data_IF_175510895620
#
_entry.id   IF_175510895620
#
_cell.length_a   1.000
_cell.length_b   1.000
_cell.length_c   1.000
_cell.angle_alpha   90.00
_cell.angle_beta   90.00
_cell.angle_gamma   90.00
#
_symmetry.space_group_name_H-M   'P 1'
#
loop_
_entity.id
_entity.type
_entity.pdbx_description
1 polymer ?
#
# COMPACT_ATOMS: atom_id res chain seq x y z
N UNK A 1 -19.92 -18.71 -12.70
CA UNK A 1 -19.69 -17.64 -12.40
C UNK A 1 -18.16 -17.55 -11.62
N UNK A 2 -17.25 -17.22 -11.64
CA UNK A 2 -16.06 -17.74 -10.73
C UNK A 2 -15.75 -16.44 -9.79
N UNK A 3 -15.46 -16.34 -8.57
CA UNK A 3 -15.40 -15.47 -7.94
C UNK A 3 -13.01 -15.39 -8.01
N UNK A 4 -12.14 -15.71 -9.00
CA UNK A 4 -11.07 -15.47 -10.06
C UNK A 4 -11.38 -14.10 -10.36
N UNK A 5 -12.56 -13.30 -10.78
CA UNK A 5 -12.61 -11.83 -11.60
C UNK A 5 -12.07 -11.19 -10.48
N UNK A 6 -12.53 -11.10 -9.45
CA UNK A 6 -12.64 -10.11 -8.48
C UNK A 6 -11.15 -9.64 -8.08
N UNK A 7 -10.23 -10.62 -7.46
CA UNK A 7 -8.56 -10.16 -7.12
C UNK A 7 -7.78 -9.44 -7.94
N UNK A 8 -8.41 -10.82 -9.39
CA UNK A 8 -6.59 -9.83 -10.60
C UNK A 8 -7.52 -8.24 -11.13
N UNK A 9 -8.64 -7.96 -11.08
CA UNK A 9 -8.99 -6.85 -11.14
C UNK A 9 -8.80 -5.91 -10.09
N UNK A 10 -8.84 -6.35 -9.29
CA UNK A 10 -7.91 -5.57 -7.99
C UNK A 10 -6.51 -5.09 -8.01
N UNK A 11 -5.96 -5.99 -8.25
CA UNK A 11 -4.62 -5.45 -8.82
C UNK A 11 -4.11 -5.38 -9.48
N UNK A 12 -4.72 -5.32 -11.01
CA UNK A 12 -4.50 -4.61 -12.38
C UNK A 12 -5.35 -3.56 -12.36
N UNK A 13 -6.38 -2.89 -11.69
CA UNK A 13 -6.72 -2.08 -11.46
C UNK A 13 -6.29 -0.93 -10.35
N UNK A 14 -5.63 -1.96 -9.35
CA UNK A 14 -4.40 -0.99 -8.29
C UNK A 14 -2.93 -0.58 -9.22
N UNK A 15 -2.42 -1.43 -9.76
CA UNK A 15 -1.44 -0.99 -10.92
C UNK A 15 -1.63 -0.24 -11.80
N UNK A 16 -2.93 -0.33 -12.55
CA UNK A 16 -3.43 1.24 -13.65
C UNK A 16 -3.78 2.19 -12.98
N UNK A 17 -4.44 2.27 -11.92
CA UNK A 17 -4.90 3.54 -10.75
C UNK A 17 -3.48 3.96 -10.68
N UNK A 18 -2.36 3.14 -10.15
CA UNK A 18 -1.37 3.97 -9.13
C UNK A 18 -0.64 4.43 -10.10
N UNK A 19 -0.74 4.70 -11.66
CA UNK A 19 -0.09 5.24 -12.71
C UNK A 19 -1.02 6.53 -12.84
N UNK A 20 -1.70 6.98 -12.42
CA UNK A 20 -1.99 8.40 -12.06
C UNK A 20 -1.50 8.59 -10.97
N UNK A 21 -1.24 9.37 -10.35
CA UNK A 21 -1.17 9.96 -9.05
C UNK A 21 -2.96 10.22 -8.83
N UNK A 22 -3.11 9.11 -8.18
CA UNK A 22 -5.22 9.23 -8.21
C UNK A 22 -5.47 9.50 -6.60
N UNK A 23 -5.81 10.86 -6.25
CA UNK A 23 -6.21 11.26 -4.91
C UNK A 23 -7.86 10.86 -5.24
N UNK A 24 -8.07 9.82 -4.22
CA UNK A 24 -9.25 9.32 -3.85
C UNK A 24 -10.02 9.82 -2.88
N UNK A 25 -11.14 10.89 -3.02
CA UNK A 25 -11.81 10.63 -2.31
C UNK A 25 -13.07 9.56 -1.35
N UNK A 26 -12.63 9.00 -0.30
CA UNK A 26 -13.71 7.90 0.37
C UNK A 26 -14.35 8.29 1.65
N UNK A 27 -15.18 8.47 1.63
CA UNK A 27 -15.85 8.43 3.22
C UNK A 27 -15.72 7.31 3.58
N UNK A 28 -15.02 7.05 4.60
CA UNK A 28 -15.35 5.41 5.02
C UNK A 28 -15.09 5.98 6.58
N UNK A 29 -16.11 6.22 7.42
CA UNK A 29 -16.70 6.25 8.73
C UNK A 29 -16.28 4.79 9.76
N UNK A 30 -15.19 4.93 10.46
CA UNK A 30 -15.01 3.21 11.21
C UNK A 30 -16.02 3.38 12.34
N UNK A 31 -16.78 4.41 12.59
CA UNK A 31 -17.42 3.93 13.68
C UNK A 31 -16.54 4.34 15.42
N UNK A 32 -15.76 4.85 15.15
CA UNK A 32 -14.49 5.22 16.24
C UNK A 32 -14.87 6.74 16.31
N UNK A 33 -15.32 7.44 15.69
CA UNK A 33 -15.13 9.19 15.73
C UNK A 33 -14.17 9.83 14.44
N UNK A 34 -13.52 8.81 13.79
CA UNK A 34 -12.87 9.77 12.64
C UNK A 34 -13.59 8.40 11.59
N UNK A 35 -12.90 10.08 10.76
CA UNK A 35 -13.59 10.03 9.03
C UNK A 35 -12.60 9.89 8.09
N UNK A 36 -12.16 8.93 7.16
CA UNK A 36 -11.19 9.23 6.09
C UNK A 36 -11.89 10.57 5.06
N UNK A 37 -11.00 11.59 5.02
CA UNK A 37 -11.23 12.52 4.01
C UNK A 37 -10.70 12.21 2.76
N UNK A 38 -9.12 11.58 2.53
CA UNK A 38 -8.46 11.47 1.32
C UNK A 38 -7.31 10.51 1.41
N UNK A 39 -7.12 9.60 0.70
CA UNK A 39 -6.33 8.82 0.26
C UNK A 39 -6.04 8.96 -0.96
N UNK A 40 -4.33 9.07 -0.82
CA UNK A 40 -3.08 9.06 -1.84
C UNK A 40 -2.31 7.83 -1.39
N UNK A 41 -2.18 7.90 -2.89
CA UNK A 41 -1.16 6.73 -3.39
C UNK A 41 0.07 7.09 -4.34
N UNK A 42 0.93 6.64 -4.47
CA UNK A 42 2.74 7.15 -5.03
C UNK A 42 3.13 5.60 -5.52
N UNK A 43 3.23 5.16 -6.11
CA UNK A 43 3.99 3.53 -6.57
C UNK A 43 5.84 4.22 -6.16
N UNK A 44 6.51 2.91 -5.77
CA UNK A 44 7.44 3.38 -5.58
C UNK A 44 8.57 2.43 -6.43
N UNK A 45 8.04 1.23 -6.83
CA UNK A 45 9.17 0.36 -7.26
C UNK A 45 7.91 -0.71 -7.34
N UNK A 46 8.09 -1.27 -8.91
CA UNK A 46 7.51 -2.37 -9.63
C UNK A 46 8.80 -3.15 -10.15
N UNK A 47 8.84 -4.74 -9.70
CA UNK A 47 9.45 -5.46 -9.89
C UNK A 47 8.79 -7.19 -10.02
N UNK A 48 9.85 -7.84 -10.12
CA UNK A 48 9.48 -9.15 -10.08
C UNK A 48 10.73 -9.56 -8.62
N UNK A 49 9.64 -11.19 -8.03
CA UNK A 49 10.06 -11.84 -6.73
C UNK A 49 10.27 -13.49 -7.15
N UNK A 50 11.32 -14.09 -6.67
CA UNK A 50 11.06 -15.54 -7.30
C UNK A 50 10.35 -16.19 -6.16
N UNK A 51 9.36 -17.08 -6.51
CA UNK A 51 8.74 -17.98 -5.62
C UNK A 51 8.44 -19.11 -6.33
N UNK A 52 9.21 -20.30 -5.45
CA UNK A 52 8.91 -21.42 -6.14
C UNK A 52 9.45 -22.16 -7.37
N UNK A 53 10.50 -21.66 -8.16
CA UNK A 53 10.57 -21.38 -9.33
C UNK A 53 10.12 -20.52 -10.18
N UNK A 54 9.24 -19.94 -9.61
CA UNK A 54 8.68 -18.65 -10.72
C UNK A 54 8.65 -17.05 -10.27
N UNK A 55 8.79 -16.57 -11.07
CA UNK A 55 8.88 -14.83 -11.02
C UNK A 55 7.41 -14.60 -10.85
N UNK A 56 7.53 -13.63 -9.64
CA UNK A 56 5.86 -12.91 -9.40
C UNK A 56 6.12 -11.76 -9.52
N UNK A 57 5.00 -10.84 -10.05
CA UNK A 57 4.47 -9.83 -10.10
C UNK A 57 4.76 -9.11 -8.29
N UNK A 58 5.95 -8.37 -8.31
CA UNK A 58 6.00 -7.48 -6.90
C UNK A 58 5.64 -6.05 -7.04
N UNK A 59 5.52 -5.35 -6.08
CA UNK A 59 5.00 -3.69 -6.24
C UNK A 59 5.26 -3.21 -4.38
N UNK A 60 5.84 -2.19 -4.58
CA UNK A 60 5.53 -1.51 -2.89
C UNK A 60 5.15 0.05 -3.49
N UNK A 61 4.32 0.23 -2.84
CA UNK A 61 3.72 1.50 -2.89
C UNK A 61 3.43 2.36 -1.56
N UNK A 62 3.62 3.53 -1.55
CA UNK A 62 3.26 4.62 -0.25
C UNK A 62 1.78 4.93 -0.34
N UNK A 63 1.35 5.15 0.57
CA UNK A 63 -0.02 5.39 0.75
C UNK A 63 -0.08 6.74 1.75
N UNK A 64 -0.91 7.53 1.91
CA UNK A 64 -0.82 8.35 2.74
C UNK A 64 -2.49 8.34 2.83
N UNK A 65 -2.72 9.33 3.84
CA UNK A 65 -4.44 9.07 3.81
C UNK A 65 -4.57 10.21 5.26
N UNK A 66 -5.06 11.40 4.87
CA UNK A 66 -6.15 12.12 5.69
C UNK A 66 -7.38 11.88 6.23
N UNK A 67 -7.36 12.23 7.86
CA UNK A 67 -8.19 11.80 8.91
C UNK A 67 -8.71 12.91 9.01
N UNK A 68 -10.21 13.15 9.87
CA UNK A 68 -10.54 14.02 11.00
C UNK A 68 -11.46 13.59 11.58
N UNK A 69 -10.91 13.93 13.33
CA UNK A 69 -11.94 13.39 14.43
C UNK A 69 -13.40 14.19 14.04
N UNK A 70 -14.29 13.38 13.81
CA UNK A 70 -15.68 14.44 13.71
C UNK A 70 -16.20 14.63 15.21
N UNK A 71 -15.73 14.62 16.26
CA UNK A 71 -16.45 15.43 17.16
C UNK A 71 -15.03 16.33 17.56
N UNK A 72 -13.96 16.14 17.47
CA UNK A 72 -13.26 17.68 17.78
C UNK A 72 -12.71 18.51 16.82
N UNK A 73 -12.78 17.69 15.80
CA UNK A 73 -12.94 18.65 14.00
C UNK A 73 -11.38 18.84 14.00
N UNK A 74 -10.24 17.79 14.88
CA UNK A 74 -8.86 17.56 14.23
C UNK A 74 -8.19 16.75 13.13
N UNK A 75 -7.37 17.29 12.42
CA UNK A 75 -6.74 16.72 11.19
C UNK A 75 -6.20 15.68 11.55
N UNK A 76 -5.46 14.13 11.16
CA UNK A 76 -4.60 13.19 11.34
C UNK A 76 -4.39 12.62 10.01
N UNK A 77 -2.65 13.10 9.63
CA UNK A 77 -2.29 12.60 8.40
C UNK A 77 -1.40 11.12 9.16
N UNK A 78 -1.71 10.04 8.11
CA UNK A 78 -0.76 8.91 8.72
C UNK A 78 -0.66 8.50 7.12
N UNK A 79 0.63 7.51 7.21
CA UNK A 79 1.67 7.09 6.39
C UNK A 79 1.72 6.02 5.86
N UNK A 80 2.05 4.73 5.05
CA UNK A 80 2.01 3.18 5.23
C UNK A 80 2.59 3.22 4.03
N UNK A 81 3.70 2.38 3.96
CA UNK A 81 4.36 1.39 3.00
C UNK A 81 3.05 0.04 2.46
N UNK A 82 3.26 -0.50 1.61
CA UNK A 82 2.36 -1.43 1.21
C UNK A 82 3.10 -1.84 0.26
N UNK A 83 4.12 -3.60 0.48
CA UNK A 83 4.96 -4.22 -0.35
C UNK A 83 4.20 -5.51 -0.51
N UNK A 84 4.04 -6.46 -1.76
CA UNK A 84 3.74 -7.77 -1.86
C UNK A 84 3.84 -7.90 -3.55
N UNK A 85 3.14 -9.72 -3.59
CA UNK A 85 3.61 -10.00 -4.74
C UNK A 85 2.52 -11.22 -4.61
N UNK A 86 2.26 -11.23 -5.77
CA UNK A 86 0.61 -12.04 -6.28
C UNK A 86 1.09 -13.29 -7.22
N UNK A 87 0.33 -13.71 -6.85
CA UNK A 87 0.26 -15.40 -7.80
C UNK A 87 -0.98 -15.42 -8.36
N UNK A 88 -0.64 -14.84 -9.71
CA UNK A 88 -2.15 -14.93 -10.70
C UNK A 88 -2.74 -16.32 -10.82
N UNK A 89 -2.22 -17.15 -10.72
CA UNK A 89 -2.58 -18.55 -10.95
C UNK A 89 -3.49 -18.87 -9.66
N UNK A 90 -2.72 -18.71 -8.62
CA UNK A 90 -3.53 -19.01 -7.14
C UNK A 90 -4.43 -18.04 -7.16
N UNK A 91 -4.38 -16.95 -7.50
CA UNK A 91 -5.07 -15.51 -7.07
C UNK A 91 -4.83 -15.16 -5.79
N UNK A 92 -3.43 -15.64 -5.16
CA UNK A 92 -3.33 -15.43 -3.78
C UNK A 92 -2.11 -14.40 -3.28
N UNK A 93 -2.18 -13.44 -2.52
CA UNK A 93 -0.56 -12.99 -2.15
C UNK A 93 0.38 -13.94 -1.47
N UNK A 94 1.52 -13.65 -1.96
CA UNK A 94 2.71 -15.21 -1.54
C UNK A 94 3.39 -14.06 -0.39
N UNK A 95 3.42 -12.96 -0.58
CA UNK A 95 3.99 -11.70 0.48
C UNK A 95 3.34 -10.48 0.55
N UNK A 96 2.71 -10.21 1.56
CA UNK A 96 2.77 -8.99 1.87
C UNK A 96 2.98 -8.40 2.84
N UNK A 97 3.56 -7.28 3.06
CA UNK A 97 3.90 -6.21 4.17
C UNK A 97 3.75 -5.08 4.18
N UNK A 98 2.85 -4.48 5.52
CA UNK A 98 2.63 -3.36 5.73
C UNK A 98 3.62 -2.27 6.43
N UNK A 99 4.32 -1.36 6.65
CA UNK A 99 4.81 -0.68 7.57
C UNK A 99 4.84 0.79 7.36
N UNK A 100 4.86 1.15 8.70
CA UNK A 100 4.57 2.36 8.83
C UNK A 100 5.76 3.62 8.56
N UNK A 101 5.40 4.30 7.47
CA UNK A 101 6.48 5.14 6.81
C UNK A 101 7.46 5.56 7.96
N UNK A 102 6.86 5.89 9.65
CA UNK A 102 7.86 6.11 10.52
C UNK A 102 8.70 5.58 10.53
N UNK A 103 8.23 4.05 10.67
CA UNK A 103 9.37 3.01 11.09
C UNK A 103 10.35 2.50 9.43
N UNK A 104 9.67 3.02 8.88
CA UNK A 104 10.70 2.76 7.32
C UNK A 104 11.86 3.39 7.33
N UNK A 105 11.87 5.00 7.44
CA UNK A 105 12.29 5.87 7.89
C UNK A 105 13.82 5.69 8.70
N UNK A 106 13.50 5.13 9.80
CA UNK A 106 14.59 4.42 10.69
C UNK A 106 15.02 3.28 10.23
N UNK A 107 14.57 2.86 9.68
CA UNK A 107 15.29 0.98 9.24
C UNK A 107 16.38 1.80 7.95
N UNK A 108 15.84 3.10 6.99
CA UNK A 108 16.29 3.48 6.08
C UNK A 108 18.05 4.55 6.78
N UNK A 109 17.68 4.85 7.73
CA UNK A 109 18.55 5.46 8.71
C UNK A 109 19.86 4.96 9.44
N UNK A 110 19.47 3.36 9.63
CA UNK A 110 20.14 2.47 10.54
C UNK A 110 21.32 1.82 9.06
N UNK A 111 20.70 1.36 8.08
CA UNK A 111 21.74 0.98 6.66
C UNK A 111 22.38 1.89 6.25
N UNK A 112 22.32 3.23 6.73
CA UNK A 112 23.00 4.37 6.36
C UNK A 112 24.07 4.43 6.94
N UNK A 113 23.99 4.18 8.28
CA UNK A 113 24.90 4.23 9.17
C UNK A 113 25.95 2.69 9.39
N UNK A 114 25.50 2.09 9.11
CA UNK A 114 26.36 0.67 8.61
C UNK A 114 26.82 0.42 7.43
N UNK A 115 26.54 1.50 6.27
CA UNK A 115 26.94 1.47 5.26
C UNK A 115 28.46 2.45 5.41
N UNK A 116 28.71 3.43 6.24
CA UNK A 116 29.84 4.52 6.53
C UNK A 116 31.01 3.46 7.82
N UNK A 117 30.69 3.26 7.68
CA UNK A 117 31.86 1.95 8.65
C UNK A 117 32.41 0.73 7.59
#
# INVERSE_FOLDING_TARGET
MSENSIYSSLFDNFSKKLKKSSFVNRNINLGVGWKLVNISYSPIVESTKPFKGRQLPWGKIKITTKWINQDEGEYKNTCAFISGAVDKEFSRWRYLKFVSCKKEATNLQKVHHLLKN
#
